data_IF_034983579615
#
_entry.id   IF_034983579615
#
_cell.length_a   1.000
_cell.length_b   1.000
_cell.length_c   1.000
_cell.angle_alpha   90.00
_cell.angle_beta   90.00
_cell.angle_gamma   90.00
#
_symmetry.space_group_name_H-M   'P 1'
#
loop_
_entity.id
_entity.type
_entity.pdbx_description
1 polymer ?
#
# COMPACT_ATOMS: atom_id res chain seq x y z
N UNK A 1 11.68 -8.26 -10.25
CA UNK A 1 12.60 -7.72 -9.77
C UNK A 1 12.76 -9.45 -8.61
N UNK A 2 13.82 -8.97 -7.77
CA UNK A 2 13.99 -9.94 -6.70
C UNK A 2 12.93 -9.80 -5.29
N UNK A 3 12.32 -10.74 -4.98
CA UNK A 3 11.68 -10.83 -3.79
C UNK A 3 12.13 -10.00 -2.77
N UNK A 4 13.56 -10.05 -1.72
CA UNK A 4 13.94 -9.26 -1.12
C UNK A 4 13.89 -7.52 -1.74
N UNK A 5 14.55 -7.41 -2.74
CA UNK A 5 14.23 -6.29 -3.01
C UNK A 5 12.72 -5.39 -3.03
N UNK A 6 11.61 -5.64 -3.41
CA UNK A 6 10.70 -5.75 -3.26
C UNK A 6 9.64 -5.40 -1.83
N UNK A 7 10.26 -5.96 -0.31
CA UNK A 7 10.09 -5.97 0.48
C UNK A 7 10.59 -4.59 1.10
N UNK A 8 11.66 -4.14 0.59
CA UNK A 8 12.27 -2.98 1.02
C UNK A 8 11.88 -1.50 0.80
N UNK A 9 11.95 -1.88 -1.36
CA UNK A 9 11.30 -1.12 -2.01
C UNK A 9 9.91 -0.38 -1.75
N UNK A 10 8.83 -1.40 -1.76
CA UNK A 10 6.79 -1.26 -1.69
C UNK A 10 6.96 -0.15 -0.22
N UNK A 11 7.23 -0.56 0.62
CA UNK A 11 6.88 0.49 1.95
C UNK A 11 7.77 2.13 1.87
N UNK A 12 8.82 1.75 0.54
CA UNK A 12 9.01 3.43 1.26
C UNK A 12 8.95 4.08 -0.41
N UNK A 13 8.63 3.49 -1.53
CA UNK A 13 8.72 3.68 -2.14
C UNK A 13 7.20 3.98 -3.03
N UNK A 14 6.06 3.22 -2.85
CA UNK A 14 4.67 3.40 -2.83
C UNK A 14 4.42 4.31 -2.09
N UNK A 15 3.40 5.20 -2.62
CA UNK A 15 2.27 6.17 -1.74
C UNK A 15 1.43 5.38 -1.77
N UNK A 16 0.72 5.59 -0.67
CA UNK A 16 -1.10 5.37 -0.27
C UNK A 16 -1.78 6.79 0.22
N UNK A 17 -2.77 6.76 -0.13
CA UNK A 17 -4.42 7.82 0.47
C UNK A 17 -5.08 8.49 -0.42
N UNK A 18 -5.54 9.28 0.10
CA UNK A 18 -6.81 10.07 -0.66
C UNK A 18 -6.39 10.44 -1.94
N UNK A 19 -7.55 10.53 -3.43
CA UNK A 19 -7.33 10.84 -4.57
C UNK A 19 -6.81 12.49 -4.00
N UNK A 20 -7.21 13.29 -3.46
CA UNK A 20 -7.00 14.79 -3.26
C UNK A 20 -5.31 14.78 -2.54
N UNK A 21 -4.83 14.06 -1.91
CA UNK A 21 -4.07 14.07 -1.06
C UNK A 21 -2.49 13.40 -1.59
N UNK A 22 -3.03 12.63 -2.85
CA UNK A 22 -1.82 11.57 -2.83
C UNK A 22 -0.70 12.72 -3.79
N UNK A 23 -1.32 13.53 -4.91
CA UNK A 23 -0.12 14.18 -5.33
C UNK A 23 1.09 14.65 -4.70
N UNK A 24 0.14 15.81 -3.47
CA UNK A 24 0.76 16.72 -2.49
C UNK A 24 1.59 15.79 -1.85
N UNK A 25 1.67 14.62 -1.47
CA UNK A 25 2.28 13.53 -1.11
C UNK A 25 3.44 12.94 -1.87
N UNK A 26 3.09 12.96 -3.24
CA UNK A 26 3.83 12.51 -3.66
C UNK A 26 5.46 13.80 -4.02
N UNK A 27 4.56 14.69 -4.24
CA UNK A 27 5.58 15.78 -4.66
C UNK A 27 6.26 16.64 -4.15
N UNK A 28 5.39 16.81 -2.47
CA UNK A 28 6.19 17.18 -1.47
C UNK A 28 7.11 15.59 -0.59
N UNK A 29 7.00 14.78 -0.58
CA UNK A 29 7.78 14.07 -0.37
C UNK A 29 7.10 13.70 1.17
N UNK A 30 6.14 13.90 1.27
CA UNK A 30 5.11 13.80 2.76
C UNK A 30 4.62 12.34 2.80
N UNK A 31 5.26 12.01 4.23
CA UNK A 31 4.02 10.65 4.57
C UNK A 31 3.06 10.43 4.10
N UNK A 32 2.93 9.40 3.40
CA UNK A 32 1.44 8.66 2.42
C UNK A 32 0.74 7.84 4.27
N UNK A 33 0.03 6.90 3.61
CA UNK A 33 -0.07 5.57 4.68
C UNK A 33 0.93 4.49 4.57
N UNK A 34 1.20 4.53 5.84
CA UNK A 34 1.90 3.30 6.46
C UNK A 34 1.78 2.05 5.62
N UNK A 35 2.82 1.79 4.85
CA UNK A 35 2.68 -0.21 4.28
C UNK A 35 3.15 -1.24 4.97
N UNK A 36 3.06 -2.18 5.58
CA UNK A 36 3.91 -3.23 6.38
C UNK A 36 3.76 -3.93 6.19
N UNK A 37 5.10 -5.04 5.69
CA UNK A 37 5.10 -6.44 5.21
C UNK A 37 4.35 -7.27 6.44
N UNK A 38 3.35 -7.91 5.34
CA UNK A 38 2.43 -9.00 6.38
C UNK A 38 2.99 -10.55 6.29
N UNK A 39 4.15 -10.68 7.30
CA UNK A 39 4.24 -11.88 7.47
C UNK A 39 3.56 -13.11 7.80
N UNK A 40 2.00 -12.80 8.43
CA UNK A 40 1.04 -13.68 8.44
C UNK A 40 -0.16 -12.90 8.03
N UNK A 41 -1.00 -13.67 7.12
CA UNK A 41 -2.50 -13.16 6.33
C UNK A 41 -3.38 -13.77 7.61
N UNK A 42 -4.34 -13.28 7.60
CA UNK A 42 -5.62 -13.58 8.34
C UNK A 42 -6.25 -14.82 6.90
N UNK A 43 -6.86 -16.07 8.21
CA UNK A 43 -7.27 -17.20 7.62
C UNK A 43 -8.06 -16.89 5.88
N UNK A 44 -8.85 -15.96 6.23
CA UNK A 44 -10.23 -15.68 4.79
C UNK A 44 -9.26 -15.14 3.75
N UNK A 45 -7.63 -15.22 3.62
CA UNK A 45 -6.39 -14.60 2.38
C UNK A 45 -6.05 -16.00 1.95
N UNK A 46 -6.24 -16.55 1.12
CA UNK A 46 -5.34 -17.66 0.44
C UNK A 46 -3.89 -17.10 0.21
N UNK A 47 -2.72 -17.70 0.67
CA UNK A 47 -1.55 -16.92 0.27
C UNK A 47 -1.15 -17.93 -0.97
N UNK A 48 -0.36 -16.97 -1.79
CA UNK A 48 -0.11 -17.22 -2.99
C UNK A 48 1.59 -17.03 -3.00
N UNK A 49 2.33 -18.14 -3.31
CA UNK A 49 3.81 -18.03 -3.13
C UNK A 49 4.13 -17.23 -3.80
N UNK A 50 4.16 -16.70 -4.89
CA UNK A 50 4.59 -16.00 -5.81
C UNK A 50 4.12 -13.81 -5.71
N UNK A 51 3.12 -14.34 -4.01
CA UNK A 51 2.81 -13.11 -4.13
C UNK A 51 3.97 -12.02 -2.66
N UNK A 52 3.72 -10.85 -2.70
CA UNK A 52 3.89 -10.09 -1.62
C UNK A 52 3.44 -9.72 -0.88
N UNK A 53 2.84 -9.57 0.58
CA UNK A 53 1.33 -8.81 0.65
C UNK A 53 1.74 -7.68 1.76
N UNK A 54 1.03 -6.70 1.62
CA UNK A 54 1.44 -5.50 2.86
C UNK A 54 0.06 -5.02 2.92
N UNK A 55 0.13 -5.01 4.61
CA UNK A 55 -0.66 -4.29 5.40
C UNK A 55 -0.99 -2.71 5.31
N UNK A 56 -1.96 -2.04 5.47
CA UNK A 56 -2.27 -0.65 5.18
C UNK A 56 -2.25 -0.65 6.44
N UNK A 57 -1.47 0.13 7.08
CA UNK A 57 -1.78 0.64 8.44
C UNK A 57 -2.95 1.56 8.99
N UNK A 58 -4.30 1.11 9.64
CA UNK A 58 -5.30 1.47 9.77
C UNK A 58 -5.72 2.56 10.66
N UNK A 59 -4.90 3.73 11.12
CA UNK A 59 -4.59 4.36 11.54
C UNK A 59 -3.58 6.08 11.17
N UNK A 60 -4.05 7.26 11.86
CA UNK A 60 -3.30 8.16 11.75
C UNK A 60 -4.33 9.23 10.36
N UNK A 61 -3.82 10.71 10.55
CA UNK A 61 -4.83 11.37 9.77
C UNK A 61 -5.22 11.08 8.18
N UNK A 62 -3.75 10.46 7.49
CA UNK A 62 -3.89 9.99 5.73
C UNK A 62 -5.26 9.24 5.83
N UNK A 63 -4.88 8.17 7.02
CA UNK A 63 -5.86 6.97 6.37
C UNK A 63 -7.33 7.54 6.99
N UNK A 64 -7.26 7.98 8.10
CA UNK A 64 -8.87 8.71 8.58
C UNK A 64 -9.10 9.51 6.87
N UNK A 65 -8.67 10.45 6.18
CA UNK A 65 -9.05 11.07 5.16
C UNK A 65 -9.12 10.33 4.10
N UNK A 66 -8.70 9.07 3.80
CA UNK A 66 -8.84 8.00 2.84
C UNK A 66 -10.19 7.80 3.11
N UNK A 67 -10.87 7.35 4.66
CA UNK A 67 -11.87 6.81 4.51
C UNK A 67 -13.03 8.29 4.52
N UNK A 68 -12.54 9.20 4.93
CA UNK A 68 -13.84 10.18 5.04
C UNK A 68 -14.05 9.89 3.46
N UNK A 69 -12.80 10.60 2.60
CA UNK A 69 -13.51 10.49 0.74
C UNK A 69 -13.72 9.46 0.26
N UNK A 70 -13.52 7.98 1.01
CA UNK A 70 -14.16 6.94 0.47
C UNK A 70 -13.48 6.45 -0.68
N UNK A 71 -12.16 6.63 -0.45
CA UNK A 71 -11.45 6.45 -1.98
C UNK A 71 -10.08 6.36 -1.58
N UNK A 72 -9.35 5.45 -2.40
CA UNK A 72 -8.06 4.94 -2.02
C UNK A 72 -7.26 4.99 -3.53
N UNK A 73 -5.87 5.92 -3.12
CA UNK A 73 -5.16 6.40 -4.14
C UNK A 73 -3.99 5.61 -4.34
N UNK A 74 -3.31 4.73 -5.44
CA UNK A 74 -1.87 3.83 -4.82
C UNK A 74 -0.86 5.01 -6.06
N UNK A 75 0.16 5.30 -5.59
CA UNK A 75 1.35 5.61 -6.45
C UNK A 75 2.27 4.66 -6.27
N UNK A 76 2.64 3.73 -7.57
CA UNK A 76 3.82 3.11 -8.02
C UNK A 76 4.33 3.60 -8.84
N UNK A 77 5.94 3.43 -8.39
CA UNK A 77 6.88 4.02 -9.61
C UNK A 77 6.62 3.45 -10.44
N UNK A 78 7.55 3.96 -11.50
CA UNK A 78 7.60 3.36 -13.52
C UNK A 78 8.62 2.20 -13.07
N UNK A 79 9.35 2.06 -12.26
CA UNK A 79 11.00 1.04 -12.05
C UNK A 79 10.16 -0.29 -11.69
N UNK A 80 8.96 -0.56 -10.87
CA UNK A 80 8.02 -1.83 -10.97
C UNK A 80 7.46 -1.88 -12.23
N UNK A 81 8.54 -2.86 -13.01
CA UNK A 81 7.73 -3.09 -14.04
C UNK A 81 7.12 -4.42 -13.87
N UNK A 82 5.95 -5.20 -14.54
CA UNK A 82 4.68 -6.16 -14.84
C UNK A 82 4.09 -5.90 -13.53
N UNK A 83 3.99 -4.91 -12.82
CA UNK A 83 3.13 -4.71 -11.10
C UNK A 83 1.88 -4.95 -11.64
N UNK A 84 1.14 -5.79 -10.57
CA UNK A 84 -0.16 -6.37 -10.47
C UNK A 84 -0.17 -5.82 -8.93
N UNK A 85 -1.34 -5.33 -8.94
CA UNK A 85 -1.73 -4.75 -7.61
C UNK A 85 -3.49 -5.50 -7.17
N UNK A 86 -3.29 -6.13 -5.88
CA UNK A 86 -4.44 -6.39 -5.54
C UNK A 86 -5.36 -5.96 -4.02
N UNK A 87 -6.03 -5.43 -4.14
CA UNK A 87 -6.97 -4.61 -2.59
C UNK A 87 -7.59 -5.64 -1.97
N UNK A 88 -7.34 -5.92 -1.32
CA UNK A 88 -8.34 -6.89 -0.31
C UNK A 88 -8.48 -6.48 1.26
N UNK A 89 -10.14 -6.45 1.41
CA UNK A 89 -10.52 -5.90 2.92
C UNK A 89 -11.06 -7.15 3.63
N UNK A 90 -10.64 -7.03 4.89
CA UNK A 90 -11.05 -8.50 5.88
C UNK A 90 -11.62 -7.58 6.56
N UNK A 91 -12.89 -7.83 6.63
CA UNK A 91 -14.11 -7.61 8.14
C UNK A 91 -13.61 -8.77 8.99
N UNK A 92 -13.55 -7.67 10.42
CA UNK A 92 -13.41 -8.38 11.59
C UNK A 92 -14.74 -8.65 12.25
#
# INVERSE_FOLDING_TARGET
MPGSSLLELVPRAFKVGSPEDIEVVVNSAMPGVTLNHSTRLPNAIPVRLDNHYFSIEPHGRVYERMMEAQAISFYAPSAFTNLKLELLAVLK
#
